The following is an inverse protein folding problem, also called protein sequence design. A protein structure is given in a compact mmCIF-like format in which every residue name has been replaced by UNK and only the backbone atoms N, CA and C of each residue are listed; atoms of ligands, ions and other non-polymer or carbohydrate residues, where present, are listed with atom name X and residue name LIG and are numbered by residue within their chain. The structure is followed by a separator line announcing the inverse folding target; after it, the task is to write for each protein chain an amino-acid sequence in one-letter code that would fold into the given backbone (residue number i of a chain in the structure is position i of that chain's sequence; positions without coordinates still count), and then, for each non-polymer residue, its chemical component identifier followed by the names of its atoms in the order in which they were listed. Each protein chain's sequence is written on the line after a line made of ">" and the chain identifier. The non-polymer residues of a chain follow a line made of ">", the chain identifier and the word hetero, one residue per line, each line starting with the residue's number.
data_IF_525224804675
#
_entry.id   IF_525224804675
#
_cell.length_a   1.000
_cell.length_b   1.000
_cell.length_c   1.000
_cell.angle_alpha   90.00
_cell.angle_beta   90.00
_cell.angle_gamma   90.00
#
_symmetry.space_group_name_H-M   'P 1'
#
loop_
_entity.id
_entity.type
_entity.pdbx_description
1 polymer ?
#
# COMPACT_ATOMS: atom_id res chain seq x y z
N UNK A 1 10.24 5.16 -1.60
CA UNK A 1 9.23 5.74 -2.98
C UNK A 1 7.88 4.66 -2.61
N UNK A 2 6.85 5.09 -2.77
CA UNK A 2 5.44 3.94 -2.20
C UNK A 2 4.68 3.94 -3.92
N UNK A 3 4.55 2.60 -3.58
CA UNK A 3 3.28 2.81 -5.45
C UNK A 3 1.82 2.77 -5.14
N UNK A 4 1.11 3.05 -5.70
CA UNK A 4 -0.02 2.68 -5.63
C UNK A 4 -0.62 1.67 -6.62
N UNK A 5 -1.60 0.72 -5.74
CA UNK A 5 -1.63 -0.51 -6.14
C UNK A 5 -3.25 -0.81 -6.11
N UNK A 6 -4.06 -1.36 -7.04
CA UNK A 6 -5.27 -1.63 -6.97
C UNK A 6 -5.39 -3.27 -6.53
N UNK A 7 -6.34 -3.65 -5.83
CA UNK A 7 -6.80 -4.91 -5.23
C UNK A 7 -6.60 -6.29 -6.78
N UNK A 8 -6.42 -5.77 -8.04
CA UNK A 8 -6.04 -6.45 -9.08
C UNK A 8 -5.11 -6.84 -9.21
N UNK A 9 -3.69 -5.82 -9.20
CA UNK A 9 -2.45 -5.92 -9.44
C UNK A 9 -1.66 -5.89 -8.04
N UNK A 10 -2.06 -6.03 -7.16
CA UNK A 10 -1.25 -6.22 -5.48
C UNK A 10 -0.77 -7.46 -5.61
N UNK A 11 -1.41 -8.96 -6.02
CA UNK A 11 -0.80 -9.93 -6.31
C UNK A 11 0.11 -9.91 -7.16
N UNK A 12 0.17 -9.41 -8.29
CA UNK A 12 1.71 -9.09 -9.21
C UNK A 12 2.77 -8.48 -8.57
N UNK A 13 2.28 -7.57 -7.63
CA UNK A 13 3.22 -6.46 -6.63
C UNK A 13 4.28 -8.11 -5.63
N UNK A 14 3.31 -7.99 -5.13
CA UNK A 14 3.45 -9.58 -3.84
C UNK A 14 4.70 -10.11 -4.10
N UNK A 15 4.04 -10.61 -5.82
CA UNK A 15 5.01 -11.75 -6.46
C UNK A 15 6.32 -11.32 -7.17
N UNK A 16 6.77 -10.14 -6.76
CA UNK A 16 8.30 -9.48 -7.20
C UNK A 16 9.69 -10.41 -6.20
N UNK A 17 10.26 -10.38 -6.92
CA UNK A 17 11.62 -10.83 -6.31
C UNK A 17 12.34 -9.41 -5.38
N UNK A 18 12.43 -10.13 -4.14
CA UNK A 18 12.99 -9.24 -2.73
C UNK A 18 12.29 -9.32 -1.83
N UNK A 19 12.05 -8.10 -1.47
CA UNK A 19 11.07 -7.84 0.54
C UNK A 19 9.97 -6.90 -0.19
N UNK A 20 8.82 -7.17 -0.03
CA UNK A 20 8.14 -6.37 -0.43
C UNK A 20 7.04 -5.81 0.80
N UNK A 21 6.42 -5.00 0.96
CA UNK A 21 4.98 -4.19 1.68
C UNK A 21 4.42 -3.70 1.24
N UNK A 22 2.98 -4.01 1.73
CA UNK A 22 1.76 -4.17 1.34
C UNK A 22 1.11 -3.04 2.42
N UNK A 23 1.07 -1.87 2.32
CA UNK A 23 -0.35 -1.47 3.06
C UNK A 23 -2.18 -0.94 2.71
N UNK A 24 -2.94 -1.82 3.12
CA UNK A 24 -3.80 -1.68 2.90
C UNK A 24 -4.85 -0.60 3.75
N UNK A 25 -5.35 0.00 3.08
CA UNK A 25 -6.01 1.13 4.11
C UNK A 25 -7.07 2.11 3.11
N UNK A 26 -8.24 2.49 4.37
CA UNK A 26 -9.65 3.48 3.98
C UNK A 26 -9.38 4.80 4.18
N UNK A 27 -9.64 5.57 3.70
CA UNK A 27 -10.07 6.63 4.15
C UNK A 27 -10.80 7.28 4.69
N UNK A 28 -11.93 6.57 5.34
CA UNK A 28 -11.96 6.75 6.96
C UNK A 28 -11.42 6.30 7.75
N UNK A 29 -10.24 5.36 7.79
CA UNK A 29 -9.69 4.58 9.04
C UNK A 29 -8.77 5.70 9.60
N UNK A 30 -9.08 5.74 10.82
CA UNK A 30 -8.04 6.96 11.34
C UNK A 30 -6.79 6.28 12.15
N UNK A 31 -6.17 5.07 12.62
CA UNK A 31 -5.67 4.26 12.38
C UNK A 31 -5.01 4.44 11.30
N UNK A 32 -5.09 4.35 10.31
CA UNK A 32 -4.41 4.22 9.20
C UNK A 32 -3.88 5.56 8.70
N UNK A 33 -4.37 6.74 9.20
CA UNK A 33 -3.85 8.25 8.89
C UNK A 33 -2.78 8.28 9.83
N UNK A 34 -2.55 7.31 11.41
CA UNK A 34 -1.81 7.67 12.05
C UNK A 34 -0.12 6.70 11.54
N UNK A 35 -0.90 5.98 10.89
CA UNK A 35 0.23 5.20 10.52
C UNK A 35 1.34 5.59 9.28
N UNK A 36 0.37 6.66 8.52
CA UNK A 36 0.94 7.06 7.20
C UNK A 36 2.10 7.22 7.10
N UNK A 37 2.56 8.47 7.91
CA UNK A 37 3.91 9.08 8.03
C UNK A 37 4.81 8.36 8.61
N UNK A 38 4.79 7.09 9.27
CA UNK A 38 5.86 6.33 9.54
C UNK A 38 5.80 5.26 8.33
N UNK A 39 4.64 5.19 7.47
CA UNK A 39 4.74 4.05 6.67
C UNK A 39 5.92 5.13 5.59
N UNK A 40 5.65 6.12 5.24
CA UNK A 40 6.78 7.46 4.26
C UNK A 40 8.24 7.09 4.73
N UNK A 41 8.12 7.11 6.13
CA UNK A 41 9.68 7.04 6.34
C UNK A 41 10.45 5.98 6.56
N UNK A 42 9.46 4.86 6.53
CA UNK A 42 9.56 3.53 6.41
C UNK A 42 10.39 3.69 5.00
N UNK A 43 9.54 3.84 3.64
CA UNK A 43 9.69 3.72 2.50
C UNK A 43 10.98 4.67 1.73
N UNK A 44 11.12 5.30 2.69
CA UNK A 44 12.48 6.23 2.75
C UNK A 44 13.68 5.72 2.81
N UNK A 45 13.93 5.27 4.37
CA UNK A 45 14.61 4.54 5.12
C UNK A 45 15.39 3.24 4.09
N UNK A 46 14.47 2.36 3.52
CA UNK A 46 14.70 1.31 3.25
C UNK A 46 14.32 1.08 1.26
N UNK A 47 15.75 1.38 1.11
CA UNK A 47 15.85 1.29 -0.53
C UNK A 47 15.35 -0.22 -0.99
N UNK A 48 16.03 -1.11 -0.04
CA UNK A 48 15.98 -2.73 -0.51
C UNK A 48 14.66 -3.20 -0.68
N UNK A 49 13.70 -2.55 -0.17
CA UNK A 49 12.16 -2.98 0.27
C UNK A 49 11.37 -2.14 -0.80
N UNK A 50 10.26 -3.02 -1.58
CA UNK A 50 9.15 -2.15 -2.18
C UNK A 50 8.11 -2.01 -1.47
N UNK A 51 7.27 -1.15 -1.42
CA UNK A 51 6.71 -0.08 -0.96
C UNK A 51 5.62 -0.27 -1.56
N UNK A 52 4.31 -0.73 -1.49
CA UNK A 52 2.98 -0.82 -2.03
C UNK A 52 1.75 -0.09 -1.38
N UNK A 53 0.63 0.44 -1.77
CA UNK A 53 -0.37 0.91 -1.00
C UNK A 53 -1.52 0.65 -1.67
N UNK A 54 -2.70 0.15 -1.15
CA UNK A 54 -4.12 -0.22 -1.65
C UNK A 54 -4.83 0.17 -0.61
N UNK A 55 -5.72 1.48 -1.73
CA UNK A 55 -7.15 1.79 -0.91
C UNK A 55 -8.47 1.09 -1.13
N UNK A 56 -8.49 0.61 0.01
CA UNK A 56 -9.76 -0.19 -0.19
C UNK A 56 -10.79 0.09 -0.30
N UNK A 57 -11.36 1.54 0.05
CA UNK A 57 -12.92 1.81 -0.13
C UNK A 57 -12.87 2.09 -1.83
N UNK A 58 -11.98 2.61 -2.52
CA UNK A 58 -12.01 3.03 -4.33
C UNK A 58 -12.31 1.47 -5.37
N UNK A 59 -12.15 0.40 -4.43
CA UNK A 59 -12.28 -0.46 -5.26
C UNK A 59 -13.73 -1.13 -4.63
N UNK A 60 -14.80 -1.11 -3.24
CA UNK A 60 -15.70 -1.25 -3.56
C UNK A 60 -16.43 -0.84 -4.24
N UNK A 61 -16.30 0.74 -5.09
CA UNK A 61 -17.01 1.06 -5.92
C UNK A 61 -17.07 0.92 -7.78
N UNK A 62 -16.16 0.27 -7.49
CA UNK A 62 -15.60 -0.29 -8.82
C UNK A 62 -16.18 -1.54 -9.00
N UNK A 63 -16.96 -2.57 -8.22
CA UNK A 63 -17.80 -3.58 -8.24
C UNK A 63 -19.31 -3.74 -8.48
N UNK A 64 -19.71 -2.51 -9.03
CA UNK A 64 -21.33 -1.97 -8.38
C UNK A 64 -21.74 -2.08 -10.45
#
# INVERSE_FOLDING_TARGET
>A
MIIQLTIQDHEKFENQPGRVVIKFYADWCPDCRLIKSMYEELSDKYSDIKFGQVNIDKESEEAA
#
